data_IF_677913704071
#
_entry.id   IF_677913704071
#
_cell.length_a   1.000
_cell.length_b   1.000
_cell.length_c   1.000
_cell.angle_alpha   90.00
_cell.angle_beta   90.00
_cell.angle_gamma   90.00
#
_symmetry.space_group_name_H-M   'P 1'
#
loop_
_entity.id
_entity.type
_entity.pdbx_description
1 polymer ?
#
# COMPACT_ATOMS: atom_id res chain seq x y z
N UNK A 1 1.52 23.02 14.19
CA UNK A 1 2.35 22.86 14.82
C UNK A 1 3.29 21.51 14.31
N UNK A 2 3.72 21.18 12.85
CA UNK A 2 4.20 20.45 11.75
C UNK A 2 5.23 19.91 13.15
N UNK A 3 4.64 18.44 13.30
CA UNK A 3 5.80 17.67 13.80
C UNK A 3 6.95 17.12 12.89
N UNK A 4 7.91 17.52 13.45
CA UNK A 4 8.70 17.26 12.51
C UNK A 4 9.23 15.70 13.04
N UNK A 5 8.98 15.04 12.03
CA UNK A 5 9.20 13.06 12.38
C UNK A 5 10.50 13.18 11.44
N UNK A 6 11.60 13.29 12.35
CA UNK A 6 12.70 13.31 11.59
C UNK A 6 13.62 11.16 11.63
N UNK A 7 13.47 10.52 10.89
CA UNK A 7 14.24 9.56 11.65
C UNK A 7 15.82 9.90 11.42
N UNK A 8 16.19 8.81 12.30
CA UNK A 8 17.92 9.38 12.50
C UNK A 8 18.67 8.02 12.45
N UNK A 9 19.81 7.60 11.65
CA UNK A 9 20.43 6.65 11.04
C UNK A 9 21.52 6.55 11.34
N UNK A 10 22.52 6.12 11.27
CA UNK A 10 23.85 5.99 11.84
C UNK A 10 24.42 5.42 10.32
N UNK A 11 25.06 6.79 9.97
CA UNK A 11 25.91 5.91 8.87
C UNK A 11 27.55 5.12 8.70
N UNK A 12 26.62 4.03 8.26
CA UNK A 12 27.91 3.17 8.40
C UNK A 12 29.27 2.90 8.00
N UNK A 13 29.32 4.34 7.49
CA UNK A 13 30.96 4.29 6.85
C UNK A 13 31.66 5.61 8.06
N UNK A 14 30.90 6.21 8.70
CA UNK A 14 31.66 7.64 9.50
C UNK A 14 31.25 7.67 10.59
N UNK A 15 30.11 6.49 11.05
CA UNK A 15 29.63 6.94 12.38
C UNK A 15 28.55 8.54 12.77
N UNK A 16 28.30 8.44 12.16
CA UNK A 16 27.92 10.12 11.97
C UNK A 16 26.29 10.26 12.02
N UNK A 17 25.28 10.44 13.10
CA UNK A 17 23.75 10.57 13.02
C UNK A 17 23.61 11.67 11.86
N UNK A 18 22.66 10.86 10.94
CA UNK A 18 22.22 11.22 9.72
C UNK A 18 20.45 11.42 10.30
N UNK A 19 20.19 12.83 10.31
CA UNK A 19 18.65 12.81 10.34
C UNK A 19 18.03 13.29 8.96
N UNK A 20 17.59 11.58 8.97
CA UNK A 20 16.73 11.74 7.33
C UNK A 20 15.56 12.42 7.47
N UNK A 21 15.06 13.40 6.15
CA UNK A 21 14.23 14.79 6.26
C UNK A 21 13.23 14.43 5.19
N UNK A 22 13.47 13.55 4.19
CA UNK A 22 12.80 13.17 2.71
C UNK A 22 11.58 12.13 3.49
N UNK A 23 10.83 11.84 2.47
CA UNK A 23 9.46 10.97 2.59
C UNK A 23 9.80 10.01 2.44
N UNK A 24 9.89 8.67 3.33
CA UNK A 24 9.58 7.41 2.46
C UNK A 24 9.50 6.80 1.53
N UNK A 25 9.58 6.14 0.41
CA UNK A 25 8.56 5.92 -0.87
C UNK A 25 8.00 4.82 -0.30
N UNK A 26 7.05 4.15 -0.82
CA UNK A 26 5.88 3.40 -0.96
C UNK A 26 5.42 2.99 -1.61
N UNK A 27 4.86 1.91 -1.82
CA UNK A 27 3.34 1.44 -3.02
C UNK A 27 2.71 0.74 -1.89
N UNK A 28 1.46 0.93 -3.00
CA UNK A 28 0.29 1.08 -2.56
C UNK A 28 -0.77 0.08 -3.87
N UNK A 29 -0.94 -1.31 -3.82
CA UNK A 29 -1.66 -1.91 -4.87
C UNK A 29 -3.01 -1.88 -4.88
N UNK A 30 -3.98 -2.05 -5.67
CA UNK A 30 -5.16 -1.79 -6.42
C UNK A 30 -5.57 -2.75 -7.17
N UNK A 31 -6.07 -4.34 -6.27
CA UNK A 31 -6.33 -5.40 -6.78
C UNK A 31 -7.76 -5.10 -6.40
N UNK A 32 -8.70 -5.22 -7.79
CA UNK A 32 -9.97 -5.63 -8.31
C UNK A 32 -10.42 -6.85 -8.86
N UNK A 33 -11.56 -7.56 -8.49
CA UNK A 33 -12.04 -8.75 -9.10
C UNK A 33 -13.40 -8.50 -8.90
N UNK A 34 -14.22 -8.98 -9.73
CA UNK A 34 -15.84 -8.53 -9.95
C UNK A 34 -15.95 -10.25 -10.20
N UNK A 35 -16.77 -10.53 -9.12
CA UNK A 35 -18.04 -9.19 -8.29
C UNK A 35 -17.58 -9.23 -6.52
N UNK A 36 -16.23 -9.88 -6.46
CA UNK A 36 -15.74 -9.66 -5.10
C UNK A 36 -15.50 -8.20 -4.95
N UNK A 37 -15.13 -7.40 -5.84
CA UNK A 37 -14.82 -5.98 -5.21
C UNK A 37 -12.72 -5.92 -4.95
N UNK A 38 -12.72 -5.03 -4.17
CA UNK A 38 -11.37 -4.99 -3.90
C UNK A 38 -10.48 -5.37 -2.57
N UNK A 39 -9.15 -6.22 -3.17
CA UNK A 39 -8.67 -6.66 -2.01
C UNK A 39 -7.95 -5.49 -0.80
N UNK A 40 -8.55 -6.11 0.54
CA UNK A 40 -7.80 -5.99 1.64
C UNK A 40 -6.81 -7.00 2.47
N UNK A 41 -5.92 -6.48 2.97
CA UNK A 41 -5.26 -6.94 4.60
C UNK A 41 -6.13 -6.43 5.63
N UNK A 42 -6.11 -7.38 6.62
CA UNK A 42 -5.95 -7.04 7.95
C UNK A 42 -4.60 -6.54 8.21
N UNK A 43 -4.36 -5.68 9.18
CA UNK A 43 -2.83 -5.50 9.52
C UNK A 43 -2.42 -5.90 10.83
N UNK A 44 -1.67 -6.71 11.16
CA UNK A 44 -1.25 -7.30 11.76
C UNK A 44 -0.18 -5.94 12.51
N UNK A 45 -0.06 -5.10 12.78
CA UNK A 45 1.19 -4.19 13.06
C UNK A 45 0.10 -2.61 12.91
N UNK A 46 0.45 -1.42 14.37
CA UNK A 46 0.19 -0.48 14.35
C UNK A 46 0.46 0.39 12.72
N UNK A 47 -0.67 1.93 12.47
CA UNK A 47 -1.89 1.36 12.73
C UNK A 47 -2.85 0.36 12.17
N UNK A 48 -3.51 -0.50 13.10
CA UNK A 48 -4.86 -1.12 13.03
C UNK A 48 -5.57 -1.30 12.20
N UNK A 49 -6.47 -2.11 11.55
CA UNK A 49 -7.27 -2.18 10.18
C UNK A 49 -7.38 -2.39 9.50
N UNK A 50 -8.11 -2.23 8.02
CA UNK A 50 -8.03 -2.96 6.77
C UNK A 50 -7.32 -1.80 5.87
N UNK A 51 -6.19 -2.02 5.26
CA UNK A 51 -5.31 -1.38 4.14
C UNK A 51 -5.14 -2.26 2.58
N UNK A 52 -4.80 -1.65 1.98
CA UNK A 52 -4.12 -1.84 0.49
C UNK A 52 -3.14 -2.58 0.74
N UNK A 53 -2.73 -3.54 -0.30
CA UNK A 53 -1.54 -4.10 0.31
C UNK A 53 -0.38 -3.11 0.09
N UNK A 54 0.53 -3.40 0.65
CA UNK A 54 2.10 -2.35 0.32
C UNK A 54 3.05 -1.88 0.98
N UNK A 55 4.15 -1.82 0.76
CA UNK A 55 4.89 -1.15 2.22
C UNK A 55 5.75 -0.60 1.61
N UNK A 56 7.28 -0.57 1.94
CA UNK A 56 8.26 0.31 2.01
C UNK A 56 9.44 -0.23 0.49
N UNK A 57 9.53 0.91 -0.46
CA UNK A 57 10.53 0.39 -1.49
C UNK A 57 11.94 0.23 -0.69
N UNK A 58 11.89 -0.91 -1.23
CA UNK A 58 13.71 -1.68 -0.79
C UNK A 58 14.94 -1.03 -1.54
N UNK A 59 15.75 -0.87 -0.82
CA UNK A 59 17.12 0.05 -0.97
C UNK A 59 17.54 -1.25 -2.61
N UNK A 60 17.71 -0.40 -4.15
CA UNK A 60 17.83 -1.40 -5.13
C UNK A 60 16.27 -1.63 -6.17
N UNK A 61 15.50 -1.63 -5.49
CA UNK A 61 14.42 -2.49 -6.20
C UNK A 61 13.65 -0.84 -6.79
N UNK A 62 12.65 -1.16 -7.79
CA UNK A 62 11.68 0.21 -8.76
C UNK A 62 10.50 -0.06 -8.01
N UNK A 63 9.37 0.97 -7.92
CA UNK A 63 8.41 0.54 -7.27
C UNK A 63 7.58 -0.29 -7.77
N UNK A 64 7.92 -0.24 -9.03
CA UNK A 64 6.63 -2.04 -9.56
C UNK A 64 7.79 -3.24 -9.27
N UNK A 65 8.97 -3.15 -9.26
CA UNK A 65 9.26 -4.32 -8.19
C UNK A 65 9.25 -4.53 -6.88
N UNK A 66 8.80 -3.56 -6.50
CA UNK A 66 8.05 -3.40 -4.60
C UNK A 66 6.60 -3.99 -4.83
N UNK A 67 5.83 -3.57 -5.30
CA UNK A 67 4.69 -3.27 -5.59
C UNK A 67 4.06 -5.38 -6.00
N UNK A 68 4.96 -5.91 -6.83
CA UNK A 68 4.73 -7.31 -6.93
C UNK A 68 5.39 -7.35 -6.01
N UNK A 69 6.34 -7.46 -5.17
CA UNK A 69 6.88 -8.35 -4.33
C UNK A 69 5.59 -8.14 -3.13
N UNK A 70 5.05 -6.86 -2.64
CA UNK A 70 4.93 -6.43 -1.04
C UNK A 70 3.59 -7.65 -1.95
N UNK A 71 2.58 -7.49 -2.93
CA UNK A 71 1.53 -8.53 -3.24
C UNK A 71 1.82 -9.48 -2.66
N UNK A 72 2.65 -10.76 -3.29
CA UNK A 72 3.03 -11.99 -3.07
C UNK A 72 3.05 -11.78 -1.54
N UNK A 73 4.22 -11.16 -0.68
CA UNK A 73 4.28 -11.03 0.99
C UNK A 73 3.34 -11.04 1.70
N UNK A 74 2.41 -9.98 1.17
CA UNK A 74 0.91 -10.09 1.74
C UNK A 74 -0.19 -10.58 1.41
N UNK A 75 0.19 -11.34 0.36
CA UNK A 75 -1.18 -11.89 0.58
C UNK A 75 -1.26 -13.06 -0.65
N UNK A 76 -0.18 -13.73 -1.11
CA UNK A 76 0.06 -14.62 -1.24
C UNK A 76 -0.36 -14.61 -2.75
N UNK A 77 -0.72 -13.79 -3.42
CA UNK A 77 -0.30 -13.63 -4.75
C UNK A 77 0.66 -13.19 -5.81
N UNK A 78 0.63 -13.68 -7.15
CA UNK A 78 1.42 -13.37 -7.94
C UNK A 78 0.66 -11.97 -8.86
N UNK A 79 0.66 -10.74 -9.10
CA UNK A 79 0.15 -9.92 -9.65
C UNK A 79 1.08 -9.58 -10.82
N UNK A 80 0.39 -9.09 -11.89
CA UNK A 80 0.88 -8.33 -12.80
C UNK A 80 0.26 -6.35 -12.60
N UNK A 81 1.15 -5.86 -13.03
CA UNK A 81 0.61 -4.29 -13.10
C UNK A 81 0.02 -4.25 -14.16
N UNK A 82 -1.39 -3.18 -14.22
CA UNK A 82 -2.00 -2.95 -15.16
C UNK A 82 -1.96 -1.24 -15.45
N UNK A 83 -1.71 -0.63 -14.75
CA UNK A 83 -1.45 0.74 -14.51
C UNK A 83 -0.97 1.42 -13.08
N UNK A 84 -0.72 2.76 -13.64
CA UNK A 84 0.13 3.47 -12.51
C UNK A 84 -1.76 4.36 -12.38
N UNK A 85 -2.33 4.18 -10.79
CA UNK A 85 -3.25 4.57 -10.39
C UNK A 85 -2.97 6.11 -10.20
N UNK A 86 -1.94 6.70 -8.84
CA UNK A 86 -1.60 7.91 -9.13
C UNK A 86 -0.97 7.72 -7.81
N UNK A 87 -0.13 9.24 -7.59
CA UNK A 87 0.72 9.22 -6.16
C UNK A 87 0.32 9.92 -4.96
N UNK A 88 0.71 9.46 -3.98
CA UNK A 88 -0.27 9.81 -2.94
C UNK A 88 0.71 10.21 -1.77
N UNK A 89 1.13 11.67 -1.17
CA UNK A 89 2.03 12.23 -0.35
C UNK A 89 1.62 13.13 0.23
N UNK A 90 0.88 13.15 0.90
CA UNK A 90 -0.04 14.16 2.04
C UNK A 90 0.81 13.85 3.02
N UNK A 91 1.29 14.76 3.79
CA UNK A 91 2.52 15.12 4.73
C UNK A 91 2.07 13.93 6.25
N UNK A 92 0.21 14.11 6.40
CA UNK A 92 -0.70 13.34 7.53
C UNK A 92 -0.83 11.88 6.73
N UNK A 93 -0.82 11.23 5.77
CA UNK A 93 -1.66 10.53 5.44
C UNK A 93 -1.21 9.24 6.11
N UNK A 94 0.30 8.91 6.76
CA UNK A 94 0.33 7.78 7.63
C UNK A 94 0.80 8.38 8.84
N UNK A 95 0.02 8.27 10.22
CA UNK A 95 0.82 8.65 11.37
C UNK A 95 1.75 8.44 11.95
N UNK A 96 2.58 7.50 11.43
CA UNK A 96 3.91 6.96 11.99
C UNK A 96 5.22 7.90 11.20
N UNK A 97 4.91 8.10 9.90
CA UNK A 97 5.98 8.79 9.16
C UNK A 97 5.38 9.77 8.02
N UNK A 98 6.20 10.58 7.30
CA UNK A 98 5.69 10.96 5.74
C UNK A 98 6.08 10.24 5.18
N UNK A 99 4.86 9.60 4.51
CA UNK A 99 5.51 8.55 3.49
C UNK A 99 5.05 9.26 2.29
N UNK A 100 5.47 8.70 0.73
CA UNK A 100 5.21 9.20 -0.15
C UNK A 100 4.39 7.89 -0.99
N UNK A 101 3.39 7.84 -1.67
CA UNK A 101 2.68 6.24 -2.11
C UNK A 101 3.18 6.02 -4.02
N UNK A 102 2.99 5.28 -4.15
CA UNK A 102 2.90 4.98 -5.95
C UNK A 102 2.10 3.99 -5.58
N UNK A 103 0.89 4.48 -6.10
CA UNK A 103 -0.51 3.35 -5.95
C UNK A 103 -0.81 2.71 -7.56
N UNK A 104 -0.25 0.86 -7.34
CA UNK A 104 -0.62 0.51 -8.70
C UNK A 104 -1.63 -0.29 -9.03
N UNK A 105 -3.04 -0.22 -10.11
CA UNK A 105 -3.77 -1.25 -10.39
C UNK A 105 -3.15 -2.35 -11.06
N UNK A 106 -3.57 -3.61 -10.69
CA UNK A 106 -2.69 -4.80 -10.59
C UNK A 106 -4.24 -5.55 -11.30
N UNK A 107 -3.70 -7.14 -11.57
CA UNK A 107 -4.44 -7.96 -12.00
C UNK A 107 -3.35 -9.71 -11.52
N UNK A 108 -4.16 -10.52 -11.36
CA UNK A 108 -4.06 -11.54 -10.93
C UNK A 108 -4.64 -12.77 -11.92
N UNK A 109 -4.50 -14.19 -11.86
CA UNK A 109 -5.33 -15.39 -12.06
C UNK A 109 -6.73 -15.31 -11.04
N UNK A 110 -7.68 -15.32 -11.91
CA UNK A 110 -9.03 -15.31 -11.72
C UNK A 110 -9.46 -16.06 -10.28
N UNK A 111 -8.90 -17.16 -10.36
CA UNK A 111 -8.92 -18.55 -9.50
C UNK A 111 -7.99 -18.44 -8.55
N UNK A 112 -7.01 -17.29 -8.20
CA UNK A 112 -6.12 -17.10 -7.28
C UNK A 112 -6.83 -16.75 -6.20
N UNK A 113 -6.41 -17.83 -5.15
CA UNK A 113 -6.76 -17.59 -3.48
C UNK A 113 -6.64 -16.50 -3.09
N UNK A 114 -6.38 -15.54 -1.65
CA UNK A 114 -5.81 -14.58 -1.23
C UNK A 114 -5.06 -15.06 0.02
N UNK A 115 -4.03 -15.25 0.45
CA UNK A 115 -3.35 -16.01 1.85
C UNK A 115 -2.41 -15.14 2.74
N UNK A 116 -3.25 -14.44 3.82
CA UNK A 116 -2.52 -13.61 4.50
C UNK A 116 -0.90 -14.27 4.64
N UNK A 117 -0.04 -12.96 4.46
CA UNK A 117 1.51 -13.68 4.81
C UNK A 117 2.02 -12.75 5.53
N UNK A 118 2.98 -12.84 6.08
CA UNK A 118 3.92 -12.26 7.14
C UNK A 118 3.44 -11.08 8.04
N UNK A 119 2.95 -9.91 7.69
CA UNK A 119 2.90 -9.11 8.67
C UNK A 119 1.20 -8.87 8.60
N UNK A 120 0.10 -9.20 7.48
CA UNK A 120 -1.15 -9.71 7.72
C UNK A 120 -1.79 -10.71 8.59
N UNK A 121 -2.39 -10.45 9.18
CA UNK A 121 -3.75 -11.28 9.92
C UNK A 121 -4.77 -12.19 8.83
N UNK A 122 -5.21 -10.99 7.98
CA UNK A 122 -6.43 -11.97 7.02
C UNK A 122 -5.87 -11.02 5.43
N UNK A 123 -6.37 -11.41 4.70
CA UNK A 123 -6.53 -11.24 3.28
C UNK A 123 -7.64 -11.34 2.42
N UNK A 124 -8.55 -10.46 1.93
CA UNK A 124 -9.76 -10.85 1.75
C UNK A 124 -10.72 -9.82 1.01
N UNK A 125 -11.45 -9.91 -0.44
CA UNK A 125 -12.10 -9.25 -0.92
C UNK A 125 -13.72 -8.10 -0.31
N UNK A 126 -13.29 -6.89 -0.48
CA UNK A 126 -14.91 -6.86 0.00
C UNK A 126 -15.27 -5.83 -1.58
N UNK A 127 -16.91 -6.01 -1.70
CA UNK A 127 -17.13 -4.99 -2.43
C UNK A 127 -17.24 -3.47 -2.13
N UNK A 128 -17.18 -2.73 -2.85
CA UNK A 128 -16.69 -1.57 -3.22
C UNK A 128 -17.82 -0.46 -2.29
N UNK A 129 -19.12 -0.87 -2.29
CA UNK A 129 -20.47 -0.23 -1.57
C UNK A 129 -20.02 -0.83 -0.10
N UNK A 130 -19.32 -1.39 0.02
CA UNK A 130 -19.41 -2.40 1.67
C UNK A 130 -18.16 -2.88 2.08
N UNK A 131 -17.47 -1.21 2.03
CA UNK A 131 -15.81 -1.69 2.50
C UNK A 131 -16.06 -1.07 4.53
N UNK A 132 -15.09 -2.17 4.91
CA UNK A 132 -14.87 -1.93 6.24
C UNK A 132 -14.76 -0.69 6.45
N UNK A 133 -15.66 0.06 8.15
CA UNK A 133 -15.45 1.13 8.58
C UNK A 133 -13.66 1.57 8.80
N UNK A 134 -12.77 0.64 9.55
CA UNK A 134 -11.90 0.78 10.13
C UNK A 134 -10.51 0.95 8.94
N UNK A 135 -10.40 1.73 8.00
CA UNK A 135 -9.53 1.50 6.91
C UNK A 135 -8.42 2.57 6.98
N UNK A 136 -7.55 2.00 7.71
CA UNK A 136 -6.22 2.54 7.74
C UNK A 136 -5.49 3.27 6.61
N UNK A 137 -4.73 4.58 6.93
CA UNK A 137 -4.29 5.57 6.13
C UNK A 137 -5.13 6.22 5.23
N UNK A 138 -4.76 6.61 4.29
CA UNK A 138 -5.65 7.86 3.50
C UNK A 138 -6.26 6.32 2.40
N UNK A 139 -6.11 4.76 2.61
CA UNK A 139 -6.47 4.27 1.71
C UNK A 139 -8.11 4.18 0.97
N UNK A 140 -8.80 4.86 2.15
CA UNK A 140 -10.48 4.97 1.57
C UNK A 140 -10.30 5.84 0.19
N UNK A 141 -9.28 6.89 0.28
CA UNK A 141 -9.40 7.78 -0.52
C UNK A 141 -9.07 7.30 -2.30
N UNK A 142 -7.65 6.57 -2.30
CA UNK A 142 -6.83 5.40 -3.19
C UNK A 142 -8.05 4.65 -3.88
N UNK A 143 -8.66 3.83 -2.95
CA UNK A 143 -9.94 3.09 -3.51
C UNK A 143 -11.03 4.19 -3.82
N UNK A 144 -11.40 5.32 -3.85
CA UNK A 144 -12.52 6.10 -4.09
C UNK A 144 -11.68 6.41 -5.52
N UNK A 145 -10.60 7.49 -5.58
CA UNK A 145 -10.12 7.86 -6.65
C UNK A 145 -10.08 6.40 -8.20
N UNK A 146 -10.01 5.21 -7.51
CA UNK A 146 -9.95 3.73 -8.37
C UNK A 146 -11.33 3.37 -8.52
N UNK A 147 -12.06 3.94 -7.92
CA UNK A 147 -13.54 3.75 -8.60
C UNK A 147 -14.32 4.75 -9.08
N UNK A 148 -13.93 6.06 -8.87
CA UNK A 148 -14.39 6.99 -10.19
C UNK A 148 -13.38 6.80 -11.27
N UNK A 149 -12.18 6.17 -11.47
CA UNK A 149 -11.51 5.81 -12.97
C UNK A 149 -12.30 4.51 -13.42
N UNK A 150 -12.22 3.53 -13.27
CA UNK A 150 -13.49 2.61 -13.11
C UNK A 150 -14.56 2.86 -13.59
N UNK A 151 -15.30 3.60 -13.27
CA UNK A 151 -16.65 4.65 -13.92
C UNK A 151 -16.66 5.63 -14.93
N UNK A 152 -15.26 5.62 -15.45
CA UNK A 152 -15.55 6.63 -16.12
C UNK A 152 -15.14 5.77 -17.26
N UNK A 153 -14.59 4.90 -17.76
CA UNK A 153 -14.02 3.68 -18.37
C UNK A 153 -15.13 2.57 -18.46
N UNK A 154 -16.45 2.14 -18.40
CA UNK A 154 -17.59 1.97 -18.35
C UNK A 154 -18.83 2.70 -18.92
#
# INVERSE_FOLDING_TARGET
MQKSRSFTSVCTHCGSTVAQRNPFPTVDIVLHRDPQGILLIERGNPPHGWALPGGFIDCGESAEQAAVREALEETGLVVRLTGLLGVYSDPDRDPRFHTLSVAYTVECDDDAIPCAGDDARNARFFPLDALPADIAFDHRRIIADFAKKVSRSA
#
